data_IF_707635616728
#
_entry.id   IF_707635616728
#
_cell.length_a   1.000
_cell.length_b   1.000
_cell.length_c   1.000
_cell.angle_alpha   90.00
_cell.angle_beta   90.00
_cell.angle_gamma   90.00
#
_symmetry.space_group_name_H-M   'P 1'
#
loop_
_entity.id
_entity.type
_entity.pdbx_description
1 polymer ?
#
# COMPACT_ATOMS: atom_id res chain seq x y z
N UNK A 1 2.61 -8.63 27.12
CA UNK A 1 3.26 -8.03 26.02
C UNK A 1 2.28 -7.76 25.29
N UNK A 2 2.41 -6.49 24.63
CA UNK A 2 1.35 -6.05 23.86
C UNK A 2 0.84 -6.11 22.57
N UNK A 3 -0.77 -6.52 22.33
CA UNK A 3 -0.95 -7.48 21.22
C UNK A 3 -0.44 -7.68 20.10
N UNK A 4 -0.12 -6.34 19.73
CA UNK A 4 1.35 -6.18 18.36
C UNK A 4 2.15 -6.90 18.31
N UNK A 5 2.64 -7.38 19.33
CA UNK A 5 4.16 -7.79 19.47
C UNK A 5 4.00 -9.51 19.04
N UNK A 6 2.77 -9.86 19.67
CA UNK A 6 1.99 -11.19 19.87
C UNK A 6 2.02 -11.68 18.25
N UNK A 7 0.83 -10.81 17.70
CA UNK A 7 0.80 -10.83 16.14
C UNK A 7 2.06 -11.05 15.37
N UNK A 8 3.20 -10.61 15.84
CA UNK A 8 4.43 -10.50 15.23
C UNK A 8 5.21 -11.17 15.51
N UNK A 9 5.27 -11.75 16.62
CA UNK A 9 6.12 -12.96 17.07
C UNK A 9 5.17 -14.11 16.17
N UNK A 10 4.01 -14.31 16.03
CA UNK A 10 3.38 -15.52 15.17
C UNK A 10 3.64 -15.54 13.61
N UNK A 11 3.83 -13.83 13.17
CA UNK A 11 4.01 -13.84 11.90
C UNK A 11 6.06 -14.58 11.40
N UNK A 12 6.46 -13.88 12.59
CA UNK A 12 7.72 -14.26 12.75
C UNK A 12 8.02 -15.66 12.83
N UNK A 13 7.35 -16.46 13.57
CA UNK A 13 7.52 -18.22 13.47
C UNK A 13 7.17 -18.75 12.18
N UNK A 14 6.31 -18.50 11.66
CA UNK A 14 5.70 -18.66 10.63
C UNK A 14 6.52 -18.64 9.47
N UNK A 15 7.27 -17.56 9.06
CA UNK A 15 8.71 -16.78 8.37
C UNK A 15 9.64 -17.84 8.45
N UNK A 16 9.93 -18.22 10.05
CA UNK A 16 11.26 -18.63 9.98
C UNK A 16 10.66 -20.35 9.64
N UNK A 17 9.54 -21.13 9.95
CA UNK A 17 8.96 -22.23 9.60
C UNK A 17 8.86 -22.35 8.11
N UNK A 18 9.02 -21.36 7.19
CA UNK A 18 9.05 -21.45 5.97
C UNK A 18 10.08 -21.74 5.34
N UNK A 19 11.27 -20.64 5.89
CA UNK A 19 12.26 -20.67 5.59
C UNK A 19 13.29 -21.72 5.60
N UNK A 20 12.66 -22.68 6.62
CA UNK A 20 13.40 -24.12 7.42
C UNK A 20 12.43 -24.74 6.05
N UNK A 21 11.10 -25.01 6.40
CA UNK A 21 10.67 -25.72 5.08
C UNK A 21 11.43 -25.58 3.56
N UNK A 22 11.85 -24.90 3.10
CA UNK A 22 12.44 -23.88 1.88
C UNK A 22 13.48 -25.00 1.90
N UNK A 23 14.23 -25.21 2.95
CA UNK A 23 15.60 -25.42 3.34
C UNK A 23 15.32 -27.27 3.34
N UNK A 24 15.14 -27.21 3.47
CA UNK A 24 14.90 -28.98 3.83
C UNK A 24 13.85 -29.88 2.98
N UNK A 25 13.97 -29.13 1.61
CA UNK A 25 13.00 -29.33 0.37
C UNK A 25 11.58 -29.27 0.06
N UNK A 26 10.98 -28.62 0.84
CA UNK A 26 9.94 -27.89 0.82
C UNK A 26 8.57 -29.35 1.21
N UNK A 27 8.67 -29.47 2.21
CA UNK A 27 7.57 -31.25 2.14
C UNK A 27 6.59 -30.77 2.58
N UNK A 28 6.60 -29.36 3.46
CA UNK A 28 4.97 -28.84 4.34
C UNK A 28 4.18 -28.24 3.51
N UNK A 29 4.97 -27.26 2.02
CA UNK A 29 4.60 -26.71 0.96
C UNK A 29 4.52 -24.95 1.36
N UNK A 30 5.05 -25.09 3.08
CA UNK A 30 5.32 -23.11 3.46
C UNK A 30 6.84 -23.12 2.99
N UNK A 31 6.92 -23.73 2.10
CA UNK A 31 8.77 -23.16 1.33
C UNK A 31 8.45 -22.66 0.17
N UNK A 32 7.65 -23.12 -0.55
CA UNK A 32 6.70 -22.38 -1.57
C UNK A 32 6.24 -20.73 -1.27
N UNK A 33 5.51 -20.70 -0.82
CA UNK A 33 4.90 -19.05 -0.02
C UNK A 33 5.88 -18.47 0.18
N UNK A 34 7.16 -19.04 1.27
CA UNK A 34 7.90 -17.97 1.86
C UNK A 34 9.01 -17.65 0.45
N UNK A 35 9.04 -18.07 -0.37
CA UNK A 35 9.78 -17.78 -1.69
C UNK A 35 9.51 -16.89 -2.37
N UNK A 36 7.68 -17.34 -2.87
CA UNK A 36 6.62 -16.48 -3.64
C UNK A 36 6.68 -14.89 -2.64
N UNK A 37 6.56 -14.94 -1.20
CA UNK A 37 7.36 -14.10 -0.48
C UNK A 37 8.17 -12.80 -1.18
N UNK A 38 9.09 -13.50 -0.56
CA UNK A 38 10.78 -13.25 -1.13
C UNK A 38 10.80 -12.03 -2.79
N UNK A 39 9.97 -13.01 -3.85
CA UNK A 39 10.12 -12.46 -4.98
C UNK A 39 9.47 -11.63 -5.29
N UNK A 40 8.75 -11.78 -4.61
CA UNK A 40 7.47 -10.27 -4.50
C UNK A 40 7.86 -9.10 -3.45
N UNK A 41 8.93 -9.32 -2.76
CA UNK A 41 9.62 -8.13 -2.49
C UNK A 41 10.28 -7.17 -3.64
N UNK A 42 10.97 -7.76 -4.27
CA UNK A 42 11.83 -6.59 -5.50
C UNK A 42 10.60 -5.65 -5.97
N UNK A 43 9.58 -6.36 -6.65
CA UNK A 43 8.48 -5.35 -7.34
C UNK A 43 7.79 -4.30 -6.76
N UNK A 44 7.53 -5.22 -5.45
CA UNK A 44 6.61 -4.08 -4.81
C UNK A 44 7.53 -3.01 -3.84
N UNK A 45 8.47 -3.36 -3.61
CA UNK A 45 9.76 -2.34 -2.84
C UNK A 45 10.16 -1.57 -4.34
N UNK A 46 10.32 -1.97 -5.74
CA UNK A 46 10.42 -0.71 -6.62
C UNK A 46 9.06 0.24 -6.78
N UNK A 47 7.83 -0.33 -7.00
CA UNK A 47 6.64 0.55 -6.69
C UNK A 47 7.03 1.50 -5.80
N UNK A 48 6.98 1.01 -4.08
CA UNK A 48 7.03 2.37 -3.32
C UNK A 48 7.80 3.13 -3.06
N UNK A 49 9.38 2.78 -3.56
CA UNK A 49 10.39 3.75 -3.78
C UNK A 49 9.60 4.72 -5.09
N UNK A 50 9.26 4.17 -6.51
CA UNK A 50 9.68 4.79 -7.31
C UNK A 50 8.26 5.96 -7.12
N UNK A 51 7.26 5.36 -6.96
CA UNK A 51 6.18 6.94 -5.82
C UNK A 51 6.80 7.99 -4.57
N UNK A 52 7.51 7.38 -3.62
CA UNK A 52 8.06 8.21 -2.84
C UNK A 52 8.95 9.13 -3.40
N UNK A 53 10.05 8.75 -4.26
CA UNK A 53 10.59 9.65 -4.97
C UNK A 53 9.51 10.58 -6.19
N UNK A 54 8.50 10.18 -6.73
CA UNK A 54 7.86 11.07 -7.68
C UNK A 54 7.07 11.89 -6.62
N UNK A 55 6.63 11.59 -6.06
CA UNK A 55 5.85 12.13 -5.33
C UNK A 55 5.77 13.92 -4.67
N UNK A 56 6.91 14.52 -4.63
CA UNK A 56 7.31 15.97 -4.75
C UNK A 56 6.48 16.17 -5.95
N UNK A 57 7.07 15.81 -7.26
CA UNK A 57 6.97 16.12 -8.75
C UNK A 57 5.20 15.81 -8.85
N UNK A 58 4.87 15.16 -8.66
CA UNK A 58 3.32 14.48 -8.00
C UNK A 58 2.71 15.66 -7.79
N UNK A 59 3.36 16.40 -6.49
CA UNK A 59 2.17 17.35 -5.69
C UNK A 59 2.52 18.46 -6.58
N UNK A 60 3.83 18.98 -6.89
CA UNK A 60 3.82 19.99 -7.66
C UNK A 60 2.78 20.45 -8.76
N UNK A 61 2.82 19.39 -9.71
CA UNK A 61 1.92 19.10 -10.56
C UNK A 61 0.52 18.98 -10.10
N UNK A 62 0.03 18.53 -8.66
CA UNK A 62 -1.74 18.22 -8.71
C UNK A 62 -1.57 19.72 -7.74
N UNK A 63 -1.33 20.41 -7.52
CA UNK A 63 -1.34 21.75 -6.43
C UNK A 63 -2.40 22.71 -6.90
N UNK A 64 -1.61 22.53 -8.50
CA UNK A 64 -2.77 24.07 -8.78
C UNK A 64 -4.36 23.53 -8.91
N UNK A 65 -4.66 22.40 -9.07
CA UNK A 65 -5.56 21.96 -9.22
C UNK A 65 -6.31 21.51 -8.30
N UNK A 66 -5.88 20.63 -7.54
CA UNK A 66 -6.17 19.81 -6.32
C UNK A 66 -6.43 21.04 -5.01
N UNK A 67 -5.44 22.08 -4.83
CA UNK A 67 -5.32 22.44 -3.40
C UNK A 67 -6.94 23.61 -3.70
N UNK A 68 -6.87 24.24 -4.66
CA UNK A 68 -7.78 25.14 -4.53
C UNK A 68 -9.72 24.22 -4.68
N UNK A 69 -9.56 23.15 -5.44
CA UNK A 69 -10.83 22.51 -5.25
C UNK A 69 -11.36 21.64 -4.08
N UNK A 70 -10.76 21.45 -3.26
CA UNK A 70 -10.18 20.50 -1.53
C UNK A 70 -10.57 21.73 -0.65
N UNK A 71 -10.08 23.09 -0.93
CA UNK A 71 -10.03 24.44 -0.38
C UNK A 71 -11.31 24.69 -0.18
N UNK A 72 -11.90 24.74 -1.70
CA UNK A 72 -13.18 25.27 -1.67
C UNK A 72 -14.82 23.95 -0.88
N UNK A 73 -14.26 23.35 -0.80
CA UNK A 73 -15.24 22.45 -0.08
C UNK A 73 -14.76 22.38 1.23
N UNK A 74 -14.14 23.07 1.90
CA UNK A 74 -13.39 22.99 3.36
C UNK A 74 -12.82 21.75 3.62
N UNK A 75 -11.84 21.15 2.82
CA UNK A 75 -11.08 19.79 3.02
C UNK A 75 -9.63 19.89 2.70
N UNK A 76 -9.07 19.28 3.29
CA UNK A 76 -7.47 19.17 3.17
C UNK A 76 -7.14 18.72 1.93
N UNK A 77 -6.43 19.36 1.20
CA UNK A 77 -5.25 18.83 -0.26
C UNK A 77 -5.08 17.18 -0.02
N UNK A 78 -4.87 16.66 1.48
CA UNK A 78 -4.08 15.54 1.66
C UNK A 78 -5.28 14.32 1.72
N UNK A 79 -6.33 14.52 1.40
CA UNK A 79 -7.59 13.38 1.42
C UNK A 79 -7.39 13.35 -0.07
N UNK A 80 -7.46 14.02 -1.12
CA UNK A 80 -7.20 13.87 -2.04
C UNK A 80 -6.10 12.47 -2.81
N UNK A 81 -4.74 12.76 -1.85
CA UNK A 81 -3.96 11.27 -2.44
C UNK A 81 -4.58 9.97 -1.84
N UNK A 82 -4.90 10.16 -0.59
CA UNK A 82 -5.16 8.82 0.13
C UNK A 82 -6.47 8.39 -0.17
N UNK A 83 -7.25 9.32 -1.05
CA UNK A 83 -8.78 8.72 -1.77
C UNK A 83 -8.64 7.75 -3.15
N UNK A 84 -7.39 8.02 -3.89
CA UNK A 84 -7.18 7.46 -4.83
C UNK A 84 -5.71 6.39 -5.05
N UNK A 85 -5.07 6.39 -3.61
CA UNK A 85 -3.60 6.14 -3.75
C UNK A 85 -3.74 5.31 -2.71
N UNK A 86 -3.71 3.94 -2.55
CA UNK A 86 -3.51 3.17 -1.07
C UNK A 86 -1.97 3.82 -0.18
N UNK A 87 -2.27 3.69 1.05
CA UNK A 87 -0.60 4.15 2.04
C UNK A 87 0.61 3.34 1.14
N UNK A 88 0.15 2.21 0.92
CA UNK A 88 1.53 1.55 0.35
C UNK A 88 1.32 1.55 -0.85
N UNK A 89 0.75 1.98 -1.93
CA UNK A 89 1.12 2.63 -3.10
C UNK A 89 1.75 3.98 -3.13
N UNK A 90 1.80 4.55 -2.07
CA UNK A 90 2.83 6.07 -2.27
C UNK A 90 1.98 7.19 -1.75
N UNK A 91 0.49 6.41 -0.93
CA UNK A 91 -0.70 7.87 -0.69
C UNK A 91 -0.39 8.36 0.11
N UNK A 92 0.32 7.64 1.46
CA UNK A 92 1.23 8.70 2.11
C UNK A 92 2.28 10.07 2.11
N UNK A 93 3.16 9.35 1.40
CA UNK A 93 4.47 10.40 0.66
C UNK A 93 3.52 11.70 0.45
N UNK A 94 2.89 11.30 -0.72
CA UNK A 94 1.83 12.29 -1.61
C UNK A 94 1.06 13.09 -0.84
N UNK A 95 0.02 12.42 -0.06
CA UNK A 95 -0.47 13.59 1.24
C UNK A 95 0.43 14.14 2.26
N UNK A 96 1.42 13.49 2.48
CA UNK A 96 2.51 15.08 3.27
C UNK A 96 3.15 16.26 2.41
N UNK A 97 3.26 15.92 0.79
CA UNK A 97 3.56 17.22 0.26
C UNK A 97 2.42 17.76 -0.37
N UNK A 98 0.99 17.36 -0.22
CA UNK A 98 -0.20 18.15 -0.60
C UNK A 98 -1.07 18.85 0.84
N UNK A 99 -0.39 17.99 2.08
CA UNK A 99 -1.35 18.80 3.42
C UNK A 99 -0.91 19.77 3.79
N UNK A 100 -1.60 20.68 4.08
CA UNK A 100 -1.55 22.21 5.30
C UNK A 100 -1.31 22.05 6.65
N UNK A 101 -1.22 20.62 6.97
CA UNK A 101 -1.24 20.49 8.38
C UNK A 101 -0.04 18.68 8.32
N UNK A 102 0.32 18.52 9.22
CA UNK A 102 0.61 16.95 9.83
C UNK A 102 -0.06 16.34 9.85
N UNK A 103 -0.77 16.87 10.70
CA UNK A 103 -2.10 15.73 10.76
C UNK A 103 -3.08 15.35 9.87
N UNK A 104 -3.53 16.45 8.64
CA UNK A 104 -4.08 16.26 7.53
C UNK A 104 -3.27 14.84 6.67
N UNK A 105 -2.26 15.49 6.64
CA UNK A 105 -1.00 14.21 5.99
C UNK A 105 -1.62 12.93 6.60
N UNK A 106 -1.33 12.81 7.97
CA UNK A 106 -1.44 11.53 8.52
C UNK A 106 -2.62 10.94 8.39
N UNK A 107 -3.75 11.69 8.49
CA UNK A 107 -5.37 11.46 8.24
C UNK A 107 -5.74 11.23 7.08
N UNK A 108 -5.12 11.61 5.74
CA UNK A 108 -4.91 11.90 4.37
C UNK A 108 -4.09 10.58 3.88
N UNK A 109 -3.00 10.57 4.37
CA UNK A 109 -2.19 9.62 3.55
C UNK A 109 -2.45 8.27 4.01
N UNK A 110 -2.37 7.78 6.05
CA UNK A 110 -2.66 6.82 6.59
C UNK A 110 -4.21 6.26 6.47
N UNK A 111 -5.05 7.22 7.09
CA UNK A 111 -6.03 6.35 7.54
C UNK A 111 -7.08 6.21 6.06
N UNK A 112 -7.10 7.08 5.47
CA UNK A 112 -8.34 7.06 4.09
C UNK A 112 -7.25 6.35 3.08
N UNK A 113 -5.85 6.23 2.84
CA UNK A 113 -5.51 5.67 2.30
C UNK A 113 -5.35 4.10 2.76
N UNK A 114 -5.55 3.84 3.92
CA UNK A 114 -5.64 2.46 4.44
C UNK A 114 -6.92 1.97 4.53
N UNK A 115 -8.00 2.84 3.68
CA UNK A 115 -9.22 2.52 3.67
C UNK A 115 -10.14 2.91 2.48
N UNK A 116 -10.04 3.86 1.78
CA UNK A 116 -10.39 4.39 0.76
C UNK A 116 -9.40 4.20 -0.64
N UNK A 117 -8.49 4.19 -0.18
CA UNK A 117 -7.33 4.32 -1.32
C UNK A 117 -6.32 2.74 -1.65
N UNK A 118 -7.13 2.08 -0.68
CA UNK A 118 -6.36 0.42 -0.46
C UNK A 118 -8.14 -0.24 -1.48
N UNK A 119 -9.02 0.46 -1.32
CA UNK A 119 -10.50 -0.16 -2.01
C UNK A 119 -10.66 0.26 -3.44
N UNK A 120 -10.22 1.74 -3.68
CA UNK A 120 -10.25 2.26 -5.04
C UNK A 120 -8.78 1.53 -5.86
N UNK A 121 -7.77 1.64 -5.40
CA UNK A 121 -6.58 0.87 -6.20
C UNK A 121 -5.92 -0.29 -6.33
N UNK A 122 -7.15 -1.34 -5.34
CA UNK A 122 -6.69 -2.66 -5.01
C UNK A 122 -8.41 -3.22 -5.44
N UNK A 123 -9.18 -3.13 -4.21
CA UNK A 123 -10.23 -3.89 -4.38
C UNK A 123 -11.12 -3.96 -5.33
N UNK A 124 -11.19 -2.72 -5.80
CA UNK A 124 -12.12 -2.83 -7.58
C UNK A 124 -11.43 -3.31 -8.29
N UNK A 125 -9.90 -3.10 -8.63
CA UNK A 125 -9.28 -3.60 -9.79
C UNK A 125 -9.32 -5.15 -9.81
N UNK A 126 -8.84 -5.78 -8.30
CA UNK A 126 -9.20 -7.13 -8.14
C UNK A 126 -10.54 -7.50 -8.15
N UNK A 127 -11.41 -7.17 -7.98
CA UNK A 127 -12.72 -7.39 -8.22
C UNK A 127 -13.38 -7.66 -9.61
N UNK A 128 -13.06 -6.83 -10.42
CA UNK A 128 -13.30 -6.52 -11.86
C UNK A 128 -12.84 -7.55 -12.85
N UNK A 129 -11.23 -7.84 -12.31
CA UNK A 129 -10.44 -8.60 -13.04
C UNK A 129 -10.86 -10.19 -12.69
N UNK A 130 -11.20 -10.37 -11.66
CA UNK A 130 -11.73 -11.72 -11.27
C UNK A 130 -13.27 -12.03 -11.83
N UNK A 131 -14.29 -10.72 -11.76
CA UNK A 131 -15.25 -11.36 -13.01
C UNK A 131 -15.25 -10.96 -14.43
N UNK A 132 -13.99 -10.32 -15.16
CA UNK A 132 -13.58 -10.36 -16.48
C UNK A 132 -12.64 -11.92 -16.67
N UNK A 133 -12.73 -12.40 -15.52
CA UNK A 133 -12.18 -14.35 -16.30
C UNK A 133 -10.80 -13.66 -16.70
N UNK A 134 -10.20 -13.00 -16.79
CA UNK A 134 -8.69 -12.72 -16.93
C UNK A 134 -7.63 -13.49 -16.03
N UNK A 135 -8.30 -13.75 -14.56
CA UNK A 135 -7.60 -14.60 -13.76
C UNK A 135 -7.67 -15.95 -13.83
N UNK A 136 -8.80 -16.57 -14.99
CA UNK A 136 -8.22 -17.87 -15.67
C UNK A 136 -7.26 -17.58 -16.83
N UNK A 137 -5.85 -18.28 -15.95
CA UNK A 137 -5.03 -18.70 -17.69
C UNK A 137 -5.19 -20.20 -17.55
N UNK A 138 -5.82 -19.45 -18.56
CA UNK A 138 -5.50 -20.47 -20.20
C UNK A 138 -4.60 -20.33 -20.62
#
# INVERSE_FOLDING_TARGET
MSFDRVIICIMALFAILGGLDRIFGNRLGLGKAFEEGISTMGPLALSMVGIMVLSPVLATLLTPVVTPLFSLMGADPAVFAGSILALDMGGAPLARELAASPQAAEFGGILIGSTLGATVSFTIPFAMSALSGEMRGD
#
